data_IF_105344721912
#
_entry.id   IF_105344721912
#
_cell.length_a   1.000
_cell.length_b   1.000
_cell.length_c   1.000
_cell.angle_alpha   90.00
_cell.angle_beta   90.00
_cell.angle_gamma   90.00
#
_symmetry.space_group_name_H-M   'P 1'
#
loop_
_entity.id
_entity.type
_entity.pdbx_description
1 polymer ?
#
# COMPACT_ATOMS: atom_id res chain seq x y z
N UNK A 1 -15.17 -4.19 -2.23
CA UNK A 1 -15.24 -3.59 -3.65
C UNK A 1 -16.75 -2.16 -3.17
N UNK A 2 -17.88 -2.57 -3.55
CA UNK A 2 -18.90 -1.30 -3.81
C UNK A 2 -19.05 -0.93 -1.92
N UNK A 3 -18.64 -1.67 -0.93
CA UNK A 3 -18.76 -1.00 0.41
C UNK A 3 -17.59 -0.03 0.76
N UNK A 4 -16.63 -0.35 0.22
CA UNK A 4 -15.11 0.49 0.12
C UNK A 4 -15.03 1.93 -0.74
N UNK A 5 -16.02 1.76 -1.99
CA UNK A 5 -16.12 2.54 -3.09
C UNK A 5 -17.27 3.75 -1.75
N UNK A 6 -18.35 3.16 -1.65
CA UNK A 6 -19.34 4.27 -0.68
C UNK A 6 -18.62 5.07 0.66
N UNK A 7 -17.54 4.10 1.17
CA UNK A 7 -17.05 4.74 2.55
C UNK A 7 -16.04 5.87 1.80
N UNK A 8 -15.44 5.54 0.81
CA UNK A 8 -14.50 7.08 0.06
C UNK A 8 -15.56 8.11 -0.60
N UNK A 9 -16.85 7.99 -0.42
CA UNK A 9 -17.92 8.75 -1.46
C UNK A 9 -17.26 8.86 -2.63
N UNK A 10 -17.02 7.44 -3.51
CA UNK A 10 -16.70 7.20 -4.74
C UNK A 10 -17.54 7.34 -5.68
N UNK A 11 -17.89 7.92 -6.80
CA UNK A 11 -18.90 7.48 -8.00
C UNK A 11 -18.64 6.58 -8.07
N UNK A 12 -19.86 6.10 -9.42
CA UNK A 12 -20.33 4.74 -9.21
C UNK A 12 -19.02 4.44 -10.99
N UNK A 13 -19.02 3.41 -10.82
CA UNK A 13 -17.43 3.17 -11.87
C UNK A 13 -16.48 3.79 -12.20
N UNK A 14 -16.36 4.90 -10.97
CA UNK A 14 -15.33 5.40 -11.20
C UNK A 14 -13.66 4.78 -11.32
N UNK A 15 -13.19 4.40 -12.45
CA UNK A 15 -12.07 3.70 -12.63
C UNK A 15 -10.51 4.24 -12.74
N UNK A 16 -10.69 5.28 -12.24
CA UNK A 16 -9.59 5.77 -12.63
C UNK A 16 -8.90 6.59 -10.98
N UNK A 17 -9.37 6.30 -9.88
CA UNK A 17 -9.33 6.71 -8.83
C UNK A 17 -7.69 6.23 -8.58
N UNK A 18 -7.40 5.11 -9.03
CA UNK A 18 -5.99 5.05 -8.33
C UNK A 18 -4.86 5.60 -9.47
N UNK A 19 -5.28 5.52 -10.54
CA UNK A 19 -4.59 6.88 -11.31
C UNK A 19 -4.09 8.03 -11.32
N UNK A 20 -5.62 8.88 -10.66
CA UNK A 20 -5.24 10.32 -9.93
C UNK A 20 -4.57 10.17 -8.33
N UNK A 21 -4.98 8.92 -7.43
CA UNK A 21 -4.26 9.02 -6.23
C UNK A 21 -3.10 9.07 -6.61
N UNK A 22 -2.19 8.33 -7.56
CA UNK A 22 -0.67 8.26 -7.85
C UNK A 22 -0.47 9.50 -8.05
N UNK A 23 -0.97 10.15 -9.16
CA UNK A 23 -0.27 11.91 -9.92
C UNK A 23 -0.93 12.69 -8.90
N UNK A 24 -1.84 12.48 -7.46
CA UNK A 24 -1.77 13.15 -6.35
C UNK A 24 -0.38 13.33 -5.37
N UNK A 25 0.03 12.06 -5.45
CA UNK A 25 0.74 11.57 -4.22
C UNK A 25 2.29 12.32 -5.07
N UNK A 26 2.61 12.32 -6.40
CA UNK A 26 3.51 12.71 -7.11
C UNK A 26 3.43 14.05 -6.91
N UNK A 27 2.47 15.08 -7.53
CA UNK A 27 2.22 16.25 -7.05
C UNK A 27 2.68 16.97 -5.50
N UNK A 28 2.65 15.70 -4.62
CA UNK A 28 2.34 16.16 -3.39
C UNK A 28 4.08 15.81 -2.61
N UNK A 29 5.07 15.03 -3.48
CA UNK A 29 5.95 14.10 -2.77
C UNK A 29 7.33 15.61 -2.18
N UNK A 30 7.29 16.72 -2.68
CA UNK A 30 8.00 17.70 -2.51
C UNK A 30 7.86 18.26 -0.87
N UNK A 31 6.79 17.72 -0.36
CA UNK A 31 6.32 18.63 0.82
C UNK A 31 5.43 17.48 2.08
N UNK A 32 5.27 16.10 1.41
CA UNK A 32 4.63 15.12 2.36
C UNK A 32 4.98 14.12 1.84
N UNK A 33 5.59 13.13 2.79
CA UNK A 33 6.36 11.66 2.62
C UNK A 33 5.07 10.71 2.80
N UNK A 34 4.61 10.16 1.50
CA UNK A 34 3.44 8.68 1.35
C UNK A 34 3.96 7.32 1.45
N UNK A 35 3.87 6.77 1.77
CA UNK A 35 4.05 5.35 1.70
C UNK A 35 2.89 4.04 2.03
N UNK A 36 2.76 3.39 1.46
CA UNK A 36 1.79 2.28 1.78
C UNK A 36 2.23 0.81 1.40
N UNK A 37 1.80 -0.37 2.12
CA UNK A 37 2.46 -2.10 1.60
C UNK A 37 1.60 -2.24 2.07
N UNK A 38 1.53 -3.57 1.25
CA UNK A 38 0.18 -5.14 1.83
C UNK A 38 1.38 -6.05 2.31
N UNK A 39 1.16 -6.51 3.31
CA UNK A 39 1.89 -7.85 4.03
C UNK A 39 0.97 -8.68 3.36
N UNK A 40 1.29 -10.18 2.98
CA UNK A 40 0.58 -11.32 2.65
C UNK A 40 1.31 -12.43 3.52
N UNK A 41 -0.07 -13.63 3.78
CA UNK A 41 0.28 -14.73 3.92
C UNK A 41 1.69 -15.41 2.82
N UNK A 42 2.58 -16.32 3.47
CA UNK A 42 3.40 -16.66 2.43
C UNK A 42 2.69 -17.81 1.50
N UNK A 43 1.43 -18.41 2.15
CA UNK A 43 0.89 -19.38 1.72
C UNK A 43 0.12 -19.15 0.21
N UNK A 44 -0.25 -17.83 0.31
CA UNK A 44 -1.12 -16.93 -0.61
C UNK A 44 -0.51 -16.78 -1.77
N UNK A 45 -1.10 -16.77 -2.61
CA UNK A 45 -0.15 -16.86 -3.89
C UNK A 45 -1.50 -15.66 -4.39
N UNK A 46 -0.76 -14.31 -4.72
CA UNK A 46 -0.64 -12.81 -5.30
C UNK A 46 -0.35 -13.31 -6.92
N UNK A 47 -1.84 -12.80 -7.26
CA UNK A 47 -1.77 -12.80 -9.18
C UNK A 47 -1.13 -11.68 -9.42
N UNK A 48 0.31 -11.89 -10.90
CA UNK A 48 0.60 -11.08 -11.39
C UNK A 48 -0.04 -9.94 -11.55
N UNK A 49 -1.48 -9.72 -11.79
CA UNK A 49 -1.90 -8.39 -12.46
C UNK A 49 -2.02 -8.01 -11.03
N UNK A 50 -2.28 -8.44 -9.41
CA UNK A 50 -2.15 -7.62 -8.77
C UNK A 50 -1.36 -7.18 -8.00
N UNK A 51 0.04 -7.65 -7.97
CA UNK A 51 1.77 -6.69 -8.37
C UNK A 51 2.11 -6.16 -8.93
N UNK A 52 1.77 -5.68 -10.18
CA UNK A 52 2.07 -5.29 -11.15
C UNK A 52 1.04 -3.82 -10.72
N UNK A 53 -0.41 -4.05 -10.89
CA UNK A 53 -1.18 -3.01 -9.96
C UNK A 53 -0.86 -2.11 -9.01
N UNK A 54 -0.17 -2.83 -7.89
CA UNK A 54 0.31 -2.30 -6.65
C UNK A 54 1.64 -1.67 -6.66
N UNK A 55 2.66 -1.93 -7.85
CA UNK A 55 3.80 -1.95 -7.77
C UNK A 55 3.16 -0.24 -8.88
N UNK A 56 2.52 -0.11 -9.85
CA UNK A 56 1.99 0.62 -10.73
C UNK A 56 1.18 1.76 -10.07
N UNK A 57 0.33 1.59 -9.31
CA UNK A 57 -0.31 2.86 -8.60
C UNK A 57 0.53 3.47 -7.45
N UNK A 58 0.79 2.66 -6.63
CA UNK A 58 1.45 2.74 -5.37
C UNK A 58 2.92 2.34 -4.73
N UNK A 59 4.10 2.07 -5.87
CA UNK A 59 4.88 2.12 -6.05
C UNK A 59 5.55 1.01 -4.80
N UNK A 60 4.73 0.13 -4.89
CA UNK A 60 4.87 -1.08 -3.59
C UNK A 60 4.62 -2.29 -4.30
N UNK A 61 5.71 -3.28 -4.32
CA UNK A 61 5.82 -4.80 -4.58
C UNK A 61 5.03 -5.53 -3.05
N UNK A 62 4.04 -6.23 -2.76
CA UNK A 62 3.42 -6.62 -1.66
C UNK A 62 4.69 -7.47 -0.89
N UNK A 63 4.77 -7.79 0.55
CA UNK A 63 5.70 -8.34 0.35
C UNK A 63 4.91 -9.68 1.24
N UNK A 64 5.84 -10.64 1.75
CA UNK A 64 5.33 -12.09 2.10
C UNK A 64 5.85 -11.63 3.83
N UNK A 65 4.63 -12.24 4.75
CA UNK A 65 5.59 -12.35 5.93
C UNK A 65 5.93 -13.09 6.22
N UNK A 66 6.97 -13.58 7.51
CA UNK A 66 7.87 -14.45 8.30
C UNK A 66 6.83 -15.29 8.54
N UNK A 67 7.27 -16.04 9.47
CA UNK A 67 6.51 -17.80 9.83
C UNK A 67 6.45 -17.43 11.49
N UNK A 68 6.82 -16.08 12.03
CA UNK A 68 6.30 -16.09 13.58
C UNK A 68 5.71 -14.46 13.56
N UNK A 69 4.31 -14.44 14.62
CA UNK A 69 4.01 -13.23 14.46
C UNK A 69 4.73 -12.29 15.36
N UNK A 70 5.96 -12.33 16.16
CA UNK A 70 6.66 -11.56 16.80
C UNK A 70 7.81 -11.30 15.61
N UNK A 71 8.24 -11.53 14.37
CA UNK A 71 9.30 -11.03 13.67
C UNK A 71 8.17 -10.25 12.26
N UNK A 72 6.92 -10.47 11.96
CA UNK A 72 6.11 -10.09 11.07
C UNK A 72 5.50 -8.72 11.89
N UNK A 73 5.42 -8.83 13.77
CA UNK A 73 4.88 -7.23 14.03
C UNK A 73 6.49 -6.43 13.94
N UNK A 74 8.01 -7.06 13.79
CA UNK A 74 9.11 -6.14 13.95
C UNK A 74 9.07 -5.78 12.94
N UNK A 75 8.87 -6.61 11.61
CA UNK A 75 8.65 -6.84 9.80
C UNK A 75 8.35 -5.18 9.41
N UNK A 76 6.94 -4.87 10.09
CA UNK A 76 6.46 -4.20 9.53
C UNK A 76 6.42 -2.84 10.15
N UNK A 77 6.67 -2.99 11.77
CA UNK A 77 7.26 -2.01 12.70
C UNK A 77 8.39 -0.97 11.94
N UNK A 78 9.60 -2.25 11.75
CA UNK A 78 10.79 -1.35 11.25
C UNK A 78 10.44 -0.69 9.30
N UNK A 79 9.44 -1.14 9.03
CA UNK A 79 9.37 -0.15 7.50
C UNK A 79 8.91 0.49 7.93
N UNK A 80 7.52 0.83 9.03
CA UNK A 80 6.89 2.34 9.02
C UNK A 80 7.60 3.28 9.62
N UNK A 81 8.67 2.36 10.78
CA UNK A 81 9.81 3.51 11.33
C UNK A 81 10.61 3.72 10.26
N UNK A 82 11.12 2.80 9.34
CA UNK A 82 12.02 3.73 8.14
C UNK A 82 11.44 4.60 7.02
N UNK A 83 10.08 4.00 6.57
CA UNK A 83 9.79 4.87 6.14
C UNK A 83 9.06 6.39 6.19
N UNK A 84 9.31 6.29 7.58
CA UNK A 84 8.93 7.42 8.33
C UNK A 84 10.16 8.62 9.05
N UNK A 85 11.58 8.06 8.82
CA UNK A 85 12.59 8.40 9.44
C UNK A 85 12.47 8.28 10.95
N UNK A 86 11.69 7.68 11.54
CA UNK A 86 11.58 6.73 12.61
C UNK A 86 10.62 7.93 13.64
N UNK A 87 10.19 8.82 12.68
CA UNK A 87 8.65 9.61 13.29
C UNK A 87 7.54 8.54 13.77
N UNK A 88 7.22 7.61 13.54
CA UNK A 88 6.35 6.67 13.61
C UNK A 88 7.09 5.22 14.25
N UNK A 89 7.54 5.42 15.14
CA UNK A 89 8.32 3.95 15.83
C UNK A 89 7.70 2.53 15.67
#
# INVERSE_FOLDING_TARGET
RKALERAMCLPHDFHCVHSQMRKQRERMSFSLQMASQIFYNSQMNLSDAFTNLSIQYYEAEPMKLLKTSEENTKLINDWVANKTKNKIP
#
